data_IF_640221388180
#
_entry.id   IF_640221388180
#
_cell.length_a   1.000
_cell.length_b   1.000
_cell.length_c   1.000
_cell.angle_alpha   90.00
_cell.angle_beta   90.00
_cell.angle_gamma   90.00
#
_symmetry.space_group_name_H-M   'P 1'
#
loop_
_entity.id
_entity.type
_entity.pdbx_description
1 polymer ?
#
# COMPACT_ATOMS: atom_id res chain seq x y z
N UNK A 1 26.85 42.27 -8.90
CA UNK A 1 26.24 41.71 -8.42
C UNK A 1 25.35 40.59 -9.16
N UNK A 2 25.88 39.67 -9.30
CA UNK A 2 25.59 38.47 -10.48
C UNK A 2 23.73 37.77 -9.82
N UNK A 3 23.37 37.44 -10.42
CA UNK A 3 21.90 36.71 -9.54
C UNK A 3 22.20 35.52 -10.21
N UNK A 4 22.58 34.16 -9.18
CA UNK A 4 22.24 32.43 -9.41
C UNK A 4 20.44 32.71 -9.26
N UNK A 5 20.07 32.15 -10.23
CA UNK A 5 18.79 31.15 -10.39
C UNK A 5 19.41 29.99 -9.83
N UNK A 6 18.70 29.97 -8.60
CA UNK A 6 18.76 28.31 -8.61
C UNK A 6 17.60 27.19 -9.42
N UNK A 7 18.09 26.62 -10.24
CA UNK A 7 16.80 25.93 -11.31
C UNK A 7 16.72 24.71 -10.09
N UNK A 8 16.04 24.76 -9.10
CA UNK A 8 15.35 23.53 -8.23
C UNK A 8 14.86 22.44 -9.65
N UNK A 9 15.32 21.33 -9.26
CA UNK A 9 15.51 19.73 -10.14
C UNK A 9 14.34 19.52 -9.56
N UNK A 10 12.97 19.96 -9.66
CA UNK A 10 11.86 18.85 -10.02
C UNK A 10 12.01 17.14 -10.36
N UNK A 11 12.13 16.23 -9.28
CA UNK A 11 12.75 14.84 -9.51
C UNK A 11 11.15 14.52 -10.21
N UNK A 12 11.17 14.40 -11.10
CA UNK A 12 10.08 13.55 -11.55
C UNK A 12 9.73 12.34 -11.25
N UNK A 13 8.95 12.24 -10.24
CA UNK A 13 8.52 10.67 -9.82
C UNK A 13 7.52 9.90 -10.90
N UNK A 14 8.28 9.21 -11.82
CA UNK A 14 8.17 8.18 -12.73
C UNK A 14 6.86 7.15 -12.02
N UNK A 15 5.52 7.83 -11.77
CA UNK A 15 4.69 6.46 -11.50
C UNK A 15 4.48 4.97 -12.57
N UNK A 16 5.17 4.44 -12.48
CA UNK A 16 5.31 2.72 -13.40
C UNK A 16 3.95 2.25 -13.20
N UNK A 17 3.41 2.32 -14.21
CA UNK A 17 1.84 1.75 -14.72
C UNK A 17 1.02 2.28 -13.84
N UNK A 18 0.85 3.73 -13.54
CA UNK A 18 0.25 4.47 -12.58
C UNK A 18 -0.02 3.93 -11.24
N UNK A 19 1.32 2.96 -11.08
CA UNK A 19 1.11 3.18 -9.01
C UNK A 19 2.03 4.09 -8.38
N UNK A 20 1.31 5.01 -7.28
CA UNK A 20 2.47 5.55 -6.57
C UNK A 20 2.93 4.76 -5.38
N UNK A 21 4.59 4.94 -5.39
CA UNK A 21 5.32 3.86 -4.79
C UNK A 21 6.52 4.64 -4.82
N UNK A 22 6.29 5.42 -3.10
CA UNK A 22 7.51 5.97 -2.95
C UNK A 22 8.64 5.46 -1.55
N UNK A 23 9.69 5.45 -1.23
CA UNK A 23 10.31 4.92 0.02
C UNK A 23 9.71 5.84 1.50
N UNK A 24 8.90 6.80 1.43
CA UNK A 24 8.37 7.44 2.28
C UNK A 24 7.08 8.82 2.20
N UNK A 25 6.36 8.49 3.25
CA UNK A 25 5.24 9.67 3.12
C UNK A 25 4.81 9.52 4.47
N UNK A 26 3.11 10.43 4.23
CA UNK A 26 2.34 10.80 5.43
C UNK A 26 1.33 9.43 5.00
N UNK A 27 0.64 8.80 6.53
CA UNK A 27 -0.57 7.37 5.88
C UNK A 27 -1.49 7.60 6.58
N UNK A 28 -2.08 6.70 6.34
CA UNK A 28 -3.34 6.50 7.42
C UNK A 28 -3.14 4.87 7.81
N UNK A 29 -3.38 4.79 9.04
CA UNK A 29 -3.22 2.93 9.66
C UNK A 29 -4.38 2.60 9.92
N UNK A 30 -5.18 1.57 9.72
CA UNK A 30 -5.80 0.37 10.74
C UNK A 30 -5.67 -0.86 11.10
N UNK A 31 -6.46 -1.61 11.35
CA UNK A 31 -5.66 -3.35 11.42
C UNK A 31 -6.60 -4.03 11.06
N UNK A 32 -6.43 -5.46 10.54
CA UNK A 32 -7.36 -6.63 10.06
C UNK A 32 -6.78 -7.92 10.62
N UNK A 33 -7.60 -8.96 10.08
CA UNK A 33 -7.38 -10.28 10.74
C UNK A 33 -7.25 -11.10 9.34
N UNK A 34 -7.02 -12.22 9.49
CA UNK A 34 -6.95 -13.34 8.34
C UNK A 34 -5.73 -12.82 7.35
N UNK A 35 -4.77 -12.92 7.61
CA UNK A 35 -3.40 -11.84 6.87
C UNK A 35 -2.96 -14.10 6.81
N UNK A 36 -3.18 -14.94 6.85
CA UNK A 36 -2.29 -16.93 6.71
C UNK A 36 -2.42 -16.69 4.92
N UNK A 37 -2.99 -15.80 4.15
CA UNK A 37 -3.13 -16.18 2.85
C UNK A 37 -3.32 -15.13 2.03
N UNK A 38 -2.05 -14.22 2.22
CA UNK A 38 -2.55 -12.73 1.75
C UNK A 38 -1.79 -12.68 -0.51
N UNK A 39 -1.97 -11.50 -0.35
CA UNK A 39 -1.58 -11.35 -1.84
C UNK A 39 -0.50 -11.37 -3.00
N UNK A 40 0.50 -11.19 -1.94
CA UNK A 40 1.70 -11.67 -2.40
C UNK A 40 2.00 -13.18 -2.15
N UNK A 41 0.78 -14.08 -2.19
CA UNK A 41 1.03 -15.52 -2.00
C UNK A 41 2.19 -16.15 -0.98
N UNK A 42 2.58 -15.11 0.20
CA UNK A 42 3.92 -15.62 1.16
C UNK A 42 3.30 -15.06 2.32
N UNK A 43 2.65 -16.14 3.39
CA UNK A 43 2.62 -15.75 4.72
C UNK A 43 3.70 -15.31 5.24
N UNK A 44 3.86 -14.85 6.83
CA UNK A 44 5.17 -14.56 6.83
C UNK A 44 4.90 -14.53 8.72
N UNK A 45 6.09 -15.02 9.75
CA UNK A 45 5.70 -14.81 10.96
C UNK A 45 5.95 -13.25 12.16
N UNK A 46 6.37 -12.75 11.20
CA UNK A 46 6.65 -11.15 11.73
C UNK A 46 5.83 -10.31 11.64
N UNK A 47 5.46 -9.32 11.91
CA UNK A 47 4.53 -7.83 11.60
C UNK A 47 4.38 -7.95 10.08
N UNK A 48 2.79 -8.06 9.78
CA UNK A 48 2.86 -7.77 8.87
C UNK A 48 2.05 -6.84 7.83
N UNK A 49 1.39 -6.25 7.27
CA UNK A 49 0.87 -5.14 6.76
C UNK A 49 0.20 -5.61 4.85
N UNK A 50 -1.34 -5.02 4.92
CA UNK A 50 -1.71 -4.83 3.52
C UNK A 50 -1.04 -3.83 3.19
N UNK A 51 -1.11 -3.51 2.07
CA UNK A 51 -0.89 -1.64 1.63
C UNK A 51 -2.20 -1.32 0.48
N UNK A 52 -2.32 -0.43 0.23
CA UNK A 52 -3.56 0.32 -0.62
C UNK A 52 -2.85 0.09 -1.78
N UNK A 53 -4.02 -0.29 -2.63
CA UNK A 53 -3.63 -0.60 -4.06
C UNK A 53 -2.69 -0.38 -4.80
N UNK A 54 -2.82 1.38 -4.88
CA UNK A 54 -2.32 2.32 -5.42
C UNK A 54 -1.01 2.15 -5.35
N UNK A 55 -0.55 1.51 -3.88
CA UNK A 55 0.98 1.51 -4.04
C UNK A 55 1.70 0.00 -3.98
N UNK A 56 0.49 -1.28 -3.60
CA UNK A 56 0.58 -2.59 -3.77
C UNK A 56 1.63 -2.70 -4.96
N UNK A 57 1.40 -2.59 -5.99
CA UNK A 57 1.45 -2.26 -7.43
C UNK A 57 1.04 -3.67 -8.46
N UNK A 58 -0.41 -4.28 -7.87
CA UNK A 58 -1.20 -4.77 -8.42
C UNK A 58 -2.47 -4.40 -8.19
N UNK A 59 -3.73 -5.63 -8.48
CA UNK A 59 -5.37 -5.61 -9.10
C UNK A 59 -5.86 -6.91 -8.36
N UNK A 60 -6.87 -7.10 -7.70
CA UNK A 60 -7.19 -8.31 -6.93
C UNK A 60 -7.24 -9.61 -7.85
N UNK A 61 -6.74 -10.28 -8.14
CA UNK A 61 -6.70 -11.37 -9.11
C UNK A 61 -5.43 -11.86 -10.21
N UNK A 62 -4.64 -10.27 -10.16
CA UNK A 62 -3.18 -10.30 -10.69
C UNK A 62 -1.98 -11.03 -9.95
N UNK A 63 -2.20 -11.02 -8.82
CA UNK A 63 -1.08 -11.36 -8.09
C UNK A 63 -0.16 -10.50 -7.30
N UNK A 64 1.01 -10.70 -7.57
CA UNK A 64 1.72 -10.05 -6.37
C UNK A 64 1.84 -8.47 -7.18
N UNK A 65 2.06 -7.27 -6.50
CA UNK A 65 2.80 -6.30 -7.09
C UNK A 65 4.24 -6.01 -6.34
N UNK A 66 4.56 -4.88 -6.80
CA UNK A 66 6.15 -4.19 -6.38
C UNK A 66 6.28 -4.21 -5.10
N UNK A 67 5.53 -4.18 -3.93
CA UNK A 67 5.10 -3.59 -2.69
C UNK A 67 5.66 -5.00 -1.88
N UNK A 68 5.10 -6.10 -2.47
CA UNK A 68 5.63 -7.40 -1.62
C UNK A 68 7.00 -7.58 -1.25
N UNK A 69 7.02 -7.91 -0.14
CA UNK A 69 8.14 -8.34 0.33
C UNK A 69 9.04 -7.58 0.99
N UNK A 70 8.82 -6.00 0.73
CA UNK A 70 9.52 -4.73 1.42
C UNK A 70 9.00 -4.43 2.76
N UNK A 71 10.32 -3.72 3.39
CA UNK A 71 10.06 -3.76 4.81
C UNK A 71 9.62 -2.33 5.31
N UNK A 72 9.06 -1.47 5.65
CA UNK A 72 8.52 0.03 6.30
C UNK A 72 8.90 -0.19 7.90
N UNK A 73 9.05 1.08 8.30
CA UNK A 73 9.29 1.51 9.83
C UNK A 73 7.72 2.53 9.68
N UNK A 74 7.06 1.66 10.18
CA UNK A 74 5.53 3.01 10.56
C UNK A 74 5.72 3.70 11.85
N UNK A 75 4.93 4.90 11.80
CA UNK A 75 4.95 5.52 12.97
C UNK A 75 3.75 6.54 13.48
N UNK A 76 2.50 6.21 14.90
CA UNK A 76 1.64 6.65 14.40
C UNK A 76 1.94 7.63 14.97
N UNK A 77 1.11 8.93 14.93
CA UNK A 77 1.19 10.06 15.19
C UNK A 77 -0.21 11.13 15.53
N UNK A 78 -1.50 10.75 15.00
CA UNK A 78 -2.52 11.29 15.67
C UNK A 78 -3.81 10.52 15.47
N UNK A 79 -5.13 10.13 15.97
CA UNK A 79 -6.28 9.69 16.16
C UNK A 79 -6.83 10.19 14.90
N UNK A 80 -7.91 10.37 14.11
CA UNK A 80 -8.60 11.03 13.16
C UNK A 80 -9.63 11.19 13.96
N UNK A 81 -10.10 10.29 14.42
CA UNK A 81 -11.63 10.31 15.21
C UNK A 81 -11.48 11.02 16.55
N UNK A 82 -10.21 10.41 17.23
CA UNK A 82 -10.14 10.99 18.51
C UNK A 82 -8.73 12.24 18.42
N UNK A 83 -9.09 12.93 18.09
CA UNK A 83 -8.43 14.41 17.71
C UNK A 83 -7.47 15.09 18.93
N UNK A 84 -8.29 15.16 19.96
CA UNK A 84 -7.82 15.61 21.92
C UNK A 84 -6.53 14.41 22.32
N UNK A 85 -6.49 12.93 21.52
CA UNK A 85 -5.61 11.99 22.24
C UNK A 85 -4.46 12.49 22.07
N UNK A 86 -3.37 12.81 22.72
CA UNK A 86 -1.75 12.80 22.35
C UNK A 86 -0.98 11.81 22.80
N UNK A 87 -1.43 10.45 22.27
CA UNK A 87 -0.61 9.09 22.71
C UNK A 87 -0.45 8.66 23.99
N UNK A 88 0.83 7.59 24.18
CA UNK A 88 1.27 7.56 23.52
C UNK A 88 0.99 7.11 22.24
N UNK A 89 2.29 7.27 21.04
CA UNK A 89 1.98 6.59 20.09
C UNK A 89 3.48 5.67 19.49
N UNK A 90 3.11 4.42 18.69
CA UNK A 90 4.39 3.15 18.63
C UNK A 90 4.82 3.67 17.21
N UNK A 91 5.54 3.26 16.92
CA UNK A 91 6.72 2.24 15.51
C UNK A 91 6.79 0.92 15.72
N UNK A 92 6.37 0.69 14.65
CA UNK A 92 6.70 -0.83 14.48
C UNK A 92 7.70 -1.30 13.08
N UNK A 93 8.08 -2.16 12.66
CA UNK A 93 8.57 -2.21 11.17
C UNK A 93 7.73 -3.80 11.03
N UNK A 94 7.19 -3.51 9.66
CA UNK A 94 6.17 -4.24 9.18
C UNK A 94 6.80 -5.35 7.32
N UNK A 95 6.69 -6.16 7.06
CA UNK A 95 6.65 -6.41 5.96
C UNK A 95 5.29 -6.63 5.32
N UNK A 96 5.25 -6.01 3.51
CA UNK A 96 4.47 -5.94 3.28
C UNK A 96 4.28 -7.30 2.60
N UNK A 97 3.00 -7.67 2.98
CA UNK A 97 2.05 -9.39 2.54
C UNK A 97 1.49 -8.77 1.46
N UNK A 98 0.68 -8.23 1.76
CA UNK A 98 -1.03 -8.35 1.52
C UNK A 98 -1.38 -7.00 0.71
N UNK A 99 -2.80 -6.90 0.10
CA UNK A 99 -3.73 -5.55 -0.81
C UNK A 99 -4.51 -5.56 -0.19
N UNK A 100 -4.18 -3.95 0.12
CA UNK A 100 -5.97 -3.86 0.69
C UNK A 100 -6.16 -3.20 -0.59
N UNK A 101 -7.45 -3.75 -1.14
CA UNK A 101 -8.16 -3.46 -2.29
C UNK A 101 -8.90 -1.83 -2.18
N UNK A 102 -9.20 -1.06 -3.45
CA UNK A 102 -9.64 0.12 -3.66
C UNK A 102 -11.26 -0.34 -3.51
N UNK A 103 -11.76 -1.36 -3.69
CA UNK A 103 -13.08 -1.65 -3.77
C UNK A 103 -13.70 -2.56 -2.31
N UNK A 104 -14.77 -1.50 -1.58
CA UNK A 104 -14.60 -2.64 -0.11
C UNK A 104 -13.96 -1.37 1.01
N UNK A 105 -13.01 -0.58 0.59
CA UNK A 105 -12.20 -0.15 1.33
C UNK A 105 -11.97 1.19 1.44
N UNK A 106 -12.97 1.99 0.35
CA UNK A 106 -12.83 2.96 -0.18
C UNK A 106 -12.48 4.55 0.67
N UNK A 107 -12.83 4.33 1.76
CA UNK A 107 -12.33 5.07 3.10
C UNK A 107 -10.99 5.32 3.16
N UNK A 108 -10.18 4.54 3.08
CA UNK A 108 -8.88 4.03 3.48
C UNK A 108 -7.74 3.80 2.21
N UNK A 109 -8.35 2.72 1.35
CA UNK A 109 -7.38 2.22 0.98
C UNK A 109 -7.90 2.52 -0.50
N UNK A 110 -8.97 3.31 -1.17
CA UNK A 110 -9.84 4.23 -2.14
C UNK A 110 -8.54 5.06 -3.13
N UNK A 111 -7.55 4.85 -2.67
CA UNK A 111 -6.63 6.07 -3.70
C UNK A 111 -6.50 5.43 -4.57
N UNK A 112 -6.83 6.65 -5.87
CA UNK A 112 -6.21 6.26 -7.29
C UNK A 112 -5.25 7.05 -7.56
N UNK A 113 -4.90 6.86 -9.10
CA UNK A 113 -3.93 7.72 -9.64
C UNK A 113 -4.70 9.06 -10.18
N UNK A 114 -5.55 9.30 -9.99
CA UNK A 114 -6.48 10.54 -9.92
C UNK A 114 -6.93 10.92 -9.22
N UNK A 115 -7.28 10.51 -8.03
CA UNK A 115 -7.60 11.31 -6.93
C UNK A 115 -6.68 10.44 -5.91
N UNK A 116 -5.42 10.75 -5.57
CA UNK A 116 -4.26 9.80 -4.71
C UNK A 116 -4.92 9.82 -3.44
N UNK A 117 -5.94 11.04 -2.49
CA UNK A 117 -5.76 10.50 -1.47
C UNK A 117 -7.26 9.77 -0.70
N UNK A 118 -7.19 9.26 0.37
CA UNK A 118 -8.42 8.60 1.00
C UNK A 118 -8.94 10.00 1.61
N UNK A 119 -10.03 9.30 2.59
CA UNK A 119 -11.38 10.19 3.03
C UNK A 119 -10.84 10.88 3.87
N UNK A 120 -9.13 10.41 4.46
CA UNK A 120 -8.81 11.09 5.79
C UNK A 120 -7.06 12.13 4.99
N UNK A 121 -7.03 12.14 3.49
CA UNK A 121 -6.36 12.71 2.66
C UNK A 121 -5.24 12.00 2.97
N UNK A 122 -4.91 10.86 3.14
CA UNK A 122 -3.66 10.39 3.07
C UNK A 122 -3.37 9.53 1.64
N UNK A 123 -2.55 9.97 1.61
CA UNK A 123 -1.81 8.85 -0.08
C UNK A 123 -1.42 7.65 -0.11
N UNK A 124 -1.14 7.23 1.01
CA UNK A 124 -0.82 5.94 1.34
C UNK A 124 -1.95 5.38 2.59
N UNK A 125 -1.98 3.99 2.81
CA UNK A 125 -2.42 3.59 3.76
C UNK A 125 -2.04 1.85 3.97
N UNK A 126 -1.80 1.37 5.22
CA UNK A 126 -1.10 0.27 5.96
C UNK A 126 -2.40 -0.35 6.78
N UNK A 127 -2.71 -1.83 6.72
CA UNK A 127 -3.66 -2.32 7.22
C UNK A 127 -2.68 -3.21 7.77
N UNK A 128 -2.45 -3.06 9.19
CA UNK A 128 -1.53 -4.15 10.07
C UNK A 128 -1.89 -5.45 10.49
N UNK A 129 -1.97 -6.03 10.06
CA UNK A 129 -2.72 -7.77 10.37
C UNK A 129 -2.43 -7.81 12.13
N UNK A 130 -2.94 -8.66 12.70
CA UNK A 130 -3.69 -8.61 13.92
C UNK A 130 -2.86 -10.28 14.00
N UNK A 131 -2.78 -10.66 13.31
CA UNK A 131 -2.91 -12.25 13.57
C UNK A 131 -1.10 -12.62 13.96
N UNK A 132 -0.09 -11.97 13.29
CA UNK A 132 1.46 -11.69 13.70
C UNK A 132 1.12 -10.73 14.66
N UNK A 133 0.55 -10.33 15.54
CA UNK A 133 0.64 -9.22 16.96
C UNK A 133 1.45 -7.87 16.17
N UNK A 134 1.28 -7.54 15.09
CA UNK A 134 2.06 -6.03 14.28
C UNK A 134 0.86 -5.09 14.91
N UNK A 135 -0.88 -5.14 14.82
CA UNK A 135 -1.92 -4.08 15.17
C UNK A 135 -1.53 -4.32 16.82
N UNK A 136 -1.65 -4.75 17.56
CA UNK A 136 -1.30 -5.22 19.13
C UNK A 136 0.10 -4.40 19.60
N UNK A 137 0.98 -4.52 18.79
CA UNK A 137 2.52 -3.44 19.09
C UNK A 137 2.14 -2.31 18.65
N UNK A 138 1.07 -1.72 17.57
CA UNK A 138 1.45 -0.46 16.71
C UNK A 138 0.12 0.24 17.24
N UNK A 139 -1.17 -0.12 17.60
CA UNK A 139 -2.56 0.84 17.74
C UNK A 139 -2.33 0.60 19.74
N UNK A 140 -2.77 1.99 20.44
CA UNK A 140 -3.12 2.43 21.63
C UNK A 140 -4.68 1.44 21.80
N UNK A 141 -4.65 0.91 22.87
CA UNK A 141 -6.49 0.46 23.27
C UNK A 141 -7.19 1.47 22.90
N UNK A 142 -8.14 0.97 22.19
CA UNK A 142 -9.13 1.70 22.22
C UNK A 142 -8.89 3.12 20.30
N UNK A 143 -7.71 2.62 20.48
CA UNK A 143 -7.14 3.47 18.85
C UNK A 143 -7.07 2.37 18.01
N UNK A 144 -7.47 1.96 17.05
CA UNK A 144 -7.48 1.02 15.80
C UNK A 144 -7.37 1.55 14.50
N UNK A 145 -7.24 2.93 14.80
CA UNK A 145 -6.96 3.80 13.45
C UNK A 145 -6.30 4.92 13.73
N UNK A 146 -5.23 5.18 12.72
CA UNK A 146 -4.64 5.97 13.25
C UNK A 146 -3.89 6.70 11.91
N UNK A 147 -3.10 7.97 11.64
CA UNK A 147 -2.95 8.84 11.07
C UNK A 147 -1.13 8.72 11.05
N UNK A 148 0.01 8.99 10.55
CA UNK A 148 1.52 8.74 10.32
C UNK A 148 1.91 9.13 9.11
N UNK A 149 3.28 8.54 9.76
CA UNK A 149 4.45 8.24 8.65
C UNK A 149 4.43 6.57 8.35
N UNK A 150 5.14 6.41 7.06
CA UNK A 150 6.38 5.54 6.78
C UNK A 150 7.62 5.73 5.95
N UNK A 151 8.46 4.60 6.52
CA UNK A 151 9.57 5.04 5.68
C UNK A 151 10.17 3.51 5.55
N UNK A 152 10.54 3.00 4.04
CA UNK A 152 11.19 1.56 3.69
C UNK A 152 12.22 2.15 4.60
N UNK A 153 12.70 0.68 5.05
CA UNK A 153 14.06 -0.18 5.72
C UNK A 153 14.13 -1.25 5.31
N UNK A 154 15.44 -1.56 5.36
CA UNK A 154 16.52 -2.87 5.31
C UNK A 154 15.22 -3.83 6.00
N UNK A 155 15.00 -4.84 5.47
CA UNK A 155 14.36 -6.13 6.06
C UNK A 155 15.16 -6.52 7.51
N UNK A 156 16.56 -6.28 7.49
CA UNK A 156 17.53 -6.83 8.13
C UNK A 156 16.87 -6.29 9.81
N UNK A 157 16.21 -4.79 9.49
CA UNK A 157 15.73 -4.56 10.72
C UNK A 157 13.72 -5.24 10.91
N UNK A 158 13.45 -5.94 10.25
CA UNK A 158 12.44 -6.41 10.20
C UNK A 158 12.62 -8.02 10.80
N UNK A 159 11.80 -8.52 12.13
CA UNK A 159 12.04 -9.83 12.97
C UNK A 159 11.35 -10.56 12.33
N UNK A 160 11.44 -12.12 11.55
CA UNK A 160 10.36 -12.57 11.28
C UNK A 160 11.16 -13.63 10.39
N UNK A 161 10.23 -14.68 9.88
CA UNK A 161 10.22 -15.62 8.83
C UNK A 161 9.65 -16.66 7.67
N UNK A 162 9.67 -15.98 6.54
CA UNK A 162 8.83 -15.96 4.99
C UNK A 162 8.43 -17.62 5.51
N UNK A 163 7.10 -17.77 4.61
CA UNK A 163 6.25 -19.03 4.83
C UNK A 163 6.56 -19.41 3.46
N UNK A 164 6.01 -20.48 2.92
CA UNK A 164 6.25 -21.00 1.37
C UNK A 164 4.78 -20.24 0.58
N UNK A 165 5.44 -20.57 -0.67
CA UNK A 165 4.93 -20.09 -1.80
C UNK A 165 3.57 -20.70 -2.16
N UNK A 166 2.48 -20.16 -2.35
CA UNK A 166 1.21 -20.67 -1.98
C UNK A 166 0.54 -21.10 -3.15
N UNK A 167 0.88 -20.33 -4.15
CA UNK A 167 0.94 -20.43 -5.63
C UNK A 167 1.69 -20.13 -6.46
N UNK A 168 1.72 -20.18 -7.62
CA UNK A 168 2.93 -20.37 -8.83
C UNK A 168 2.59 -18.47 -9.32
N UNK A 169 4.09 -17.74 -9.18
CA UNK A 169 3.89 -16.66 -9.06
C UNK A 169 4.23 -15.81 -7.80
N UNK A 170 4.10 -16.57 -6.14
CA UNK A 170 4.09 -16.02 -5.11
C UNK A 170 5.80 -15.23 -5.05
N UNK A 171 5.37 -14.13 -4.50
CA UNK A 171 7.13 -13.12 -4.86
C UNK A 171 7.23 -12.50 -3.74
N UNK A 172 8.17 -12.53 -2.33
CA UNK A 172 8.57 -11.02 -2.02
C UNK A 172 10.14 -10.78 -2.03
N UNK A 173 10.44 -10.92 -3.26
CA UNK A 173 11.95 -10.12 -3.61
C UNK A 173 11.99 -9.19 -3.45
N UNK A 174 10.91 -8.22 -2.76
CA UNK A 174 11.21 -6.78 -2.57
C UNK A 174 12.08 -6.93 -0.97
N UNK A 175 12.17 -7.73 -0.15
CA UNK A 175 12.90 -7.98 0.79
C UNK A 175 14.44 -7.69 0.95
N UNK A 176 14.68 -7.96 -0.46
CA UNK A 176 16.34 -8.02 -0.86
C UNK A 176 16.30 -6.48 -1.89
N UNK A 177 15.73 -5.73 -2.37
CA UNK A 177 15.79 -5.14 -3.30
C UNK A 177 16.30 -3.48 -2.05
N UNK A 178 16.90 -2.97 -3.21
CA UNK A 178 17.29 -1.39 -2.97
C UNK A 178 15.66 -0.90 -2.78
N UNK A 179 15.92 -0.05 -2.08
CA UNK A 179 14.67 1.19 -2.04
C UNK A 179 13.98 1.54 -2.83
N UNK A 180 12.53 2.03 -3.00
CA UNK A 180 12.05 2.93 -3.95
C UNK A 180 12.93 4.46 -3.84
N UNK A 181 12.45 5.43 -5.06
CA UNK A 181 11.82 4.90 -6.42
C UNK A 181 13.10 4.11 -7.69
N UNK A 182 12.96 3.56 -8.55
CA UNK A 182 13.74 3.59 -9.38
C UNK A 182 14.56 2.10 -9.35
N UNK A 183 13.88 0.93 -8.32
CA UNK A 183 14.26 -0.20 -7.72
C UNK A 183 12.97 -1.44 -8.23
N UNK A 184 12.98 -2.46 -8.84
CA UNK A 184 11.87 -3.28 -9.15
C UNK A 184 12.47 -4.56 -8.58
N UNK A 185 11.61 -4.92 -7.72
CA UNK A 185 11.81 -6.52 -7.58
C UNK A 185 10.62 -7.54 -8.02
N UNK A 186 9.40 -7.74 -6.77
CA UNK A 186 8.56 -8.35 -7.77
C UNK A 186 7.97 -7.89 -9.15
N UNK A 187 7.83 -6.62 -9.36
CA UNK A 187 6.72 -5.65 -10.84
C UNK A 187 5.36 -5.62 -10.15
N UNK A 188 4.94 -4.23 -11.01
CA UNK A 188 3.42 -4.13 -10.92
C UNK A 188 3.22 -4.65 -11.95
N UNK A 189 1.72 -5.68 -11.34
CA UNK A 189 0.60 -5.94 -12.74
C UNK A 189 0.03 -4.92 -12.76
N UNK A 190 -0.65 -5.16 -14.27
CA UNK A 190 -1.55 -4.24 -14.76
C UNK A 190 -1.47 -2.86 -14.71
N UNK A 191 -2.74 -1.97 -14.94
CA UNK A 191 -2.44 -0.84 -14.76
C UNK A 191 -3.29 -0.62 -13.77
N UNK A 192 -2.91 0.28 -12.67
CA UNK A 192 -3.43 1.01 -11.56
C UNK A 192 -4.99 1.74 -11.83
N UNK A 193 -6.02 1.36 -10.76
CA UNK A 193 -7.14 1.94 -11.11
C UNK A 193 -7.36 3.47 -11.11
N UNK A 194 -7.71 2.97 -12.75
CA UNK A 194 -8.26 4.61 -13.07
C UNK A 194 -9.88 4.63 -12.51
N UNK A 195 -10.31 5.91 -12.05
CA UNK A 195 -11.71 6.17 -11.77
C UNK A 195 -12.33 6.10 -13.25
N UNK A 196 -13.11 4.98 -13.51
CA UNK A 196 -14.07 5.12 -14.56
C UNK A 196 -15.48 5.79 -13.57
N UNK A 197 -15.01 7.36 -14.29
CA UNK A 197 -16.73 7.99 -13.87
C UNK A 197 -17.46 7.54 -14.38
N UNK A 198 -19.07 6.94 -14.03
CA UNK A 198 -19.95 6.68 -14.54
C UNK A 198 -20.32 6.59 -15.72
N UNK A 199 -20.36 7.70 -16.38
CA UNK A 199 -20.35 8.49 -17.76
C UNK A 199 -20.06 7.23 -18.72
N UNK A 200 -18.53 6.39 -18.40
CA UNK A 200 -18.02 5.46 -19.32
C UNK A 200 -18.19 3.83 -19.18
N UNK A 201 -19.74 3.88 -18.08
CA UNK A 201 -20.29 2.27 -18.19
C UNK A 201 -21.22 2.52 -19.23
N UNK A 202 -21.64 3.54 -19.78
CA UNK A 202 -22.75 3.43 -21.14
C UNK A 202 -21.81 2.81 -22.37
N UNK A 203 -20.73 2.27 -22.05
CA UNK A 203 -19.62 1.90 -23.53
C UNK A 203 -19.49 0.39 -23.41
N UNK A 204 -19.16 -0.85 -22.26
CA UNK A 204 -19.51 -1.73 -22.21
C UNK A 204 -20.43 -2.76 -21.89
N UNK A 205 -22.11 -2.14 -22.47
CA UNK A 205 -22.94 -3.46 -22.65
C UNK A 205 -23.60 -3.16 -24.49
N UNK A 206 -22.69 -2.50 -25.01
CA UNK A 206 -23.81 -2.63 -26.51
C UNK A 206 -22.33 -3.36 -27.57
N UNK A 207 -22.03 -4.76 -27.42
CA UNK A 207 -21.47 -5.96 -28.35
C UNK A 207 -22.30 -7.26 -27.51
N UNK A 208 -23.69 -7.02 -27.59
CA UNK A 208 -24.95 -8.53 -28.10
C UNK A 208 -26.05 -8.16 -28.50
N UNK A 209 -25.94 -8.69 -29.91
CA UNK A 209 -27.76 -8.55 -30.76
C UNK A 209 -27.06 -7.48 -31.38
N UNK A 210 -26.71 -7.44 -33.09
CA UNK A 210 -27.16 -7.16 -34.25
C UNK A 210 -26.97 -8.32 -34.98
N UNK A 211 -26.79 -9.45 -34.91
CA UNK A 211 -27.07 -10.34 -36.77
C UNK A 211 -28.40 -10.70 -36.84
N UNK A 212 -28.67 -10.37 -38.44
CA UNK A 212 -30.20 -10.67 -38.41
C UNK A 212 -31.08 -9.66 -38.86
N UNK A 213 -30.63 -9.18 -39.70
CA UNK A 213 -31.23 -9.36 -40.98
C UNK A 213 -30.40 -8.25 -41.93
#
# INVERSE_FOLDING_TARGET
>A
MKSLFFLSAIASLRAVNAYLQVPSGNTSFTEYSGCATPACGVSVTGFSAAVNQLTFGSIPGLGEGDACGRCFKLTGASDPFSPAFAGPFNSIIVKVTDMCPAAGNEQWCGQTASDPGNQFGQPFHFDICEDTGGAAAFFPSGHTALLGTFTEVDCSEWTGSDGAGEFNGSCIAGESAAFWPGNTACGNQGTCCRVVRLESVLGCELMVSLIII
#
